data_IF_593865934177
#
_entry.id   IF_593865934177
#
_cell.length_a   1.000
_cell.length_b   1.000
_cell.length_c   1.000
_cell.angle_alpha   90.00
_cell.angle_beta   90.00
_cell.angle_gamma   90.00
#
_symmetry.space_group_name_H-M   'P 1'
#
loop_
_entity.id
_entity.type
_entity.pdbx_description
1 polymer ?
#
# COMPACT_ATOMS: atom_id res chain seq x y z
N UNK A 1 14.42 12.89 5.97
CA UNK A 1 14.43 11.55 6.56
C UNK A 1 15.23 10.92 7.80
N UNK A 2 16.39 10.94 7.45
CA UNK A 2 17.43 10.00 7.98
C UNK A 2 18.37 11.11 8.70
N UNK A 3 18.28 12.70 8.88
CA UNK A 3 18.27 13.80 9.86
C UNK A 3 17.23 13.29 11.14
N UNK A 4 16.35 13.14 11.01
CA UNK A 4 14.90 12.88 11.31
C UNK A 4 15.37 11.60 12.60
N UNK A 5 15.64 10.79 12.27
CA UNK A 5 15.87 9.55 12.94
C UNK A 5 17.16 9.47 14.20
N UNK A 6 18.34 10.36 13.25
CA UNK A 6 19.23 11.15 14.36
C UNK A 6 18.90 11.73 15.26
N UNK A 7 18.33 12.66 15.13
CA UNK A 7 17.41 13.72 16.04
C UNK A 7 16.83 12.82 17.23
N UNK A 8 15.92 11.93 17.26
CA UNK A 8 15.20 11.88 17.55
C UNK A 8 15.62 10.20 18.20
N UNK A 9 16.38 10.00 18.21
CA UNK A 9 17.54 8.89 18.56
C UNK A 9 18.12 8.90 20.19
N UNK A 10 17.58 8.30 20.90
CA UNK A 10 17.54 8.57 22.39
C UNK A 10 16.78 9.72 23.14
N UNK A 11 16.27 10.57 22.54
CA UNK A 11 15.47 11.45 22.91
C UNK A 11 14.41 10.92 23.12
N UNK A 12 13.53 10.07 22.21
CA UNK A 12 12.10 9.31 22.79
C UNK A 12 11.95 7.74 22.76
N UNK A 13 12.04 7.62 24.11
CA UNK A 13 12.97 6.39 24.24
C UNK A 13 11.42 4.98 23.70
N UNK A 14 10.38 5.62 23.78
CA UNK A 14 9.45 4.82 23.11
C UNK A 14 9.65 4.97 21.32
N UNK A 15 10.15 5.74 20.88
CA UNK A 15 10.22 5.51 19.46
C UNK A 15 10.23 4.85 18.72
N UNK A 16 9.98 3.81 18.44
CA UNK A 16 10.01 2.09 17.46
C UNK A 16 10.03 2.27 16.00
N UNK A 17 9.79 3.50 15.31
CA UNK A 17 9.78 3.79 13.23
C UNK A 17 9.26 4.64 12.72
N UNK A 18 9.18 4.32 11.77
CA UNK A 18 8.68 5.03 11.16
C UNK A 18 7.40 4.61 9.57
N UNK A 19 6.66 4.99 9.90
CA UNK A 19 5.49 4.85 8.08
C UNK A 19 6.38 5.26 7.14
N UNK A 20 6.96 5.18 5.90
CA UNK A 20 7.67 5.51 5.35
C UNK A 20 6.56 5.86 3.73
N UNK A 21 6.11 6.79 3.31
CA UNK A 21 5.21 6.87 2.55
C UNK A 21 5.97 7.94 1.30
N UNK A 22 6.85 7.58 0.60
CA UNK A 22 8.00 8.29 -0.01
C UNK A 22 8.27 7.94 -1.32
N UNK A 23 8.82 8.29 -2.55
CA UNK A 23 8.90 7.53 -3.58
C UNK A 23 10.57 7.39 -3.50
N UNK A 24 11.68 7.90 -2.48
CA UNK A 24 12.55 7.67 -2.63
C UNK A 24 13.34 6.49 -1.63
N UNK A 25 13.20 5.26 -2.38
CA UNK A 25 13.98 4.07 -2.25
C UNK A 25 15.04 3.98 -1.90
N UNK A 26 16.04 5.04 -2.12
CA UNK A 26 17.18 5.15 -1.98
C UNK A 26 17.39 5.84 -0.14
N UNK A 27 16.63 7.09 -0.19
CA UNK A 27 16.41 7.56 1.37
C UNK A 27 15.53 6.38 2.21
N UNK A 28 14.83 5.72 2.02
CA UNK A 28 14.21 4.16 3.13
C UNK A 28 15.16 3.92 2.99
N UNK A 29 16.19 2.86 2.13
CA UNK A 29 17.32 2.05 2.79
C UNK A 29 18.30 2.89 3.40
N UNK A 30 18.60 4.09 3.51
CA UNK A 30 19.43 4.48 4.61
C UNK A 30 19.05 4.70 5.82
N UNK A 31 17.91 5.54 5.87
CA UNK A 31 17.16 4.91 7.04
C UNK A 31 16.94 3.49 7.86
N UNK A 32 16.79 2.67 6.63
CA UNK A 32 16.20 1.17 7.73
C UNK A 32 17.90 0.35 8.18
N UNK A 33 18.70 1.49 7.43
CA UNK A 33 20.37 0.41 8.05
C UNK A 33 20.86 1.53 8.93
N UNK A 34 19.82 2.35 8.95
CA UNK A 34 20.74 3.33 10.56
C UNK A 34 20.70 2.51 11.94
N UNK A 35 21.87 2.47 12.06
CA UNK A 35 22.68 1.63 13.42
C UNK A 35 21.80 0.50 13.61
N UNK A 36 21.96 -0.29 12.39
CA UNK A 36 21.87 -1.77 12.07
C UNK A 36 20.58 -2.19 11.87
N UNK A 37 19.57 -1.20 11.20
CA UNK A 37 18.47 -1.59 11.48
C UNK A 37 17.67 -1.21 12.59
N UNK A 38 18.34 -0.61 13.78
CA UNK A 38 17.61 -0.41 14.82
C UNK A 38 15.60 0.57 15.26
N UNK A 39 15.63 1.18 14.17
CA UNK A 39 14.27 1.48 13.90
C UNK A 39 13.55 0.83 12.62
N UNK A 40 12.28 0.22 13.06
CA UNK A 40 11.39 -0.21 12.42
C UNK A 40 10.37 0.27 10.90
N UNK A 41 10.93 0.19 9.83
CA UNK A 41 10.47 0.88 8.71
C UNK A 41 9.71 0.51 7.64
N UNK A 42 8.32 0.92 7.98
CA UNK A 42 6.96 0.28 7.41
C UNK A 42 6.70 0.72 6.42
N UNK A 43 6.84 -0.09 5.15
CA UNK A 43 6.93 0.52 3.58
C UNK A 43 5.08 1.10 3.46
N UNK A 44 5.02 1.91 3.24
CA UNK A 44 3.64 2.97 2.80
C UNK A 44 3.07 3.06 1.67
N UNK A 45 3.89 2.39 0.41
CA UNK A 45 3.24 2.38 -0.83
C UNK A 45 3.09 1.30 -1.30
N UNK A 46 2.03 0.64 -1.35
CA UNK A 46 1.79 -0.35 -2.16
C UNK A 46 2.24 -1.19 -3.57
N UNK A 47 2.34 0.20 -4.58
CA UNK A 47 2.88 0.12 -5.67
C UNK A 47 4.03 -0.17 -5.86
N UNK A 48 4.93 -0.12 -4.52
CA UNK A 48 6.62 -0.49 -4.75
C UNK A 48 7.10 -1.72 -3.72
N UNK A 49 5.90 -1.91 -3.75
CA UNK A 49 6.54 -3.52 -1.97
C UNK A 49 7.66 -4.13 -3.23
N UNK A 50 7.49 -4.92 -4.15
CA UNK A 50 8.63 -5.58 -3.99
C UNK A 50 9.67 -5.02 -4.84
N UNK A 51 10.03 -3.92 -4.87
CA UNK A 51 11.64 -3.14 -5.37
C UNK A 51 12.07 -3.18 -3.83
N UNK A 52 11.07 -2.70 -3.02
CA UNK A 52 11.22 -2.16 -1.41
C UNK A 52 12.27 -3.66 -0.65
N UNK A 53 10.99 -5.09 -1.05
CA UNK A 53 11.46 -6.21 -1.14
C UNK A 53 12.99 -6.60 -1.22
N UNK A 54 13.26 -6.06 -2.66
CA UNK A 54 14.40 -6.58 -3.00
C UNK A 54 16.04 -5.59 -2.80
N UNK A 55 15.43 -4.69 -2.02
CA UNK A 55 16.56 -3.81 -1.00
C UNK A 55 16.41 -4.20 0.51
N UNK A 56 16.21 -5.22 0.85
CA UNK A 56 15.78 -6.32 2.23
C UNK A 56 15.00 -4.91 2.99
N UNK A 57 13.90 -4.01 2.64
CA UNK A 57 12.91 -3.50 3.07
C UNK A 57 11.79 -4.50 3.13
N UNK A 58 10.61 -3.47 3.17
CA UNK A 58 9.21 -4.27 3.36
C UNK A 58 8.69 -5.01 3.96
N UNK A 59 9.16 -5.39 5.18
CA UNK A 59 8.98 -6.57 6.04
C UNK A 59 7.60 -6.44 6.60
N UNK A 60 6.95 -4.80 6.79
CA UNK A 60 5.68 -4.82 7.13
C UNK A 60 5.42 -3.33 5.80
N UNK A 61 4.28 -3.96 5.12
CA UNK A 61 3.31 -3.05 4.42
C UNK A 61 2.47 -2.19 5.36
N UNK A 62 2.39 -0.94 4.71
CA UNK A 62 0.97 -0.29 5.76
C UNK A 62 0.54 0.54 4.74
N UNK A 63 0.14 0.31 3.43
CA UNK A 63 -0.52 1.54 2.12
C UNK A 63 -2.16 0.90 2.39
N UNK A 64 -2.78 2.05 1.82
CA UNK A 64 -4.25 2.39 1.76
C UNK A 64 -4.74 0.86 0.82
N UNK A 65 -4.07 0.62 0.49
CA UNK A 65 -4.97 -0.49 -0.59
C UNK A 65 -4.72 -1.96 0.42
N UNK A 66 -3.76 -1.94 1.03
CA UNK A 66 -4.05 -3.27 2.09
C UNK A 66 -5.49 -3.46 2.59
N UNK A 67 -6.32 -2.69 2.92
CA UNK A 67 -7.68 -2.86 3.47
C UNK A 67 -8.33 -3.56 2.27
N UNK A 68 -8.59 -3.83 1.42
CA UNK A 68 -8.86 -4.65 0.23
C UNK A 68 -8.53 -5.84 -0.32
N UNK A 69 -7.26 -5.40 -0.37
CA UNK A 69 -5.97 -6.22 -1.31
C UNK A 69 -4.74 -6.78 -0.88
N UNK A 70 -4.84 -6.73 0.67
CA UNK A 70 -4.08 -7.69 1.17
C UNK A 70 -3.63 -8.41 0.94
N UNK A 71 -4.38 -9.38 0.53
CA UNK A 71 -4.41 -10.86 -0.44
C UNK A 71 -3.12 -10.76 -1.11
N UNK A 72 -3.29 -9.88 -1.92
CA UNK A 72 -2.48 -9.46 -3.02
C UNK A 72 -1.13 -9.04 -3.02
N UNK A 73 -1.21 -7.96 -1.53
CA UNK A 73 -0.20 -7.52 -1.04
C UNK A 73 0.85 -8.11 -0.56
N UNK A 74 0.03 -9.38 0.49
CA UNK A 74 0.80 -10.30 1.28
C UNK A 74 1.12 -11.69 0.19
N UNK A 75 0.74 -11.77 -0.81
CA UNK A 75 0.99 -12.63 -1.86
C UNK A 75 1.98 -12.38 -2.57
N UNK A 76 2.44 -11.27 -2.40
CA UNK A 76 4.15 -10.79 -2.85
C UNK A 76 5.17 -10.75 -2.32
N UNK A 77 5.26 -10.45 -0.74
CA UNK A 77 5.60 -10.96 -0.42
C UNK A 77 6.23 -12.58 0.06
N UNK A 78 5.16 -13.39 0.43
CA UNK A 78 5.68 -14.94 -0.05
C UNK A 78 6.07 -15.80 -1.19
N UNK A 79 5.79 -14.96 -2.27
CA UNK A 79 6.28 -15.10 -3.30
C UNK A 79 7.50 -14.87 -3.61
N UNK A 80 8.17 -13.84 -2.58
CA UNK A 80 9.45 -13.34 -2.93
C UNK A 80 10.28 -14.10 -1.91
N UNK A 81 10.14 -14.34 -0.92
CA UNK A 81 10.32 -15.40 0.75
C UNK A 81 10.40 -16.77 -0.71
N UNK A 82 9.75 -17.45 -0.95
CA UNK A 82 9.99 -18.29 -1.73
C UNK A 82 10.68 -18.48 -3.33
N UNK A 83 11.09 -16.96 -3.49
CA UNK A 83 12.34 -17.00 -4.47
C UNK A 83 11.50 -16.81 -6.21
N UNK A 84 10.11 -17.15 -5.54
CA UNK A 84 9.29 -17.07 -7.15
C UNK A 84 9.22 -15.49 -7.65
N UNK A 85 10.53 -15.05 -7.75
CA UNK A 85 10.22 -13.59 -8.91
C UNK A 85 8.65 -13.19 -9.72
N UNK A 86 8.65 -14.41 -10.57
CA UNK A 86 7.96 -14.12 -11.55
C UNK A 86 6.15 -13.78 -11.10
N UNK A 87 6.17 -15.19 -10.01
CA UNK A 87 4.72 -14.62 -9.73
C UNK A 87 4.75 -13.46 -8.34
N UNK A 88 5.74 -13.08 -8.03
CA UNK A 88 5.97 -11.67 -7.61
C UNK A 88 5.69 -10.67 -8.18
N UNK A 89 6.43 -10.67 -8.97
CA UNK A 89 5.94 -9.30 -10.83
C UNK A 89 4.65 -9.20 -10.86
N UNK A 90 3.96 -10.27 -11.21
CA UNK A 90 2.69 -10.50 -11.30
C UNK A 90 1.72 -10.32 -10.51
N UNK A 91 1.79 -10.07 -9.23
CA UNK A 91 1.03 -10.15 -8.31
C UNK A 91 1.70 -8.06 -7.88
N UNK A 92 2.72 -8.00 -7.83
CA UNK A 92 2.89 -6.29 -7.72
C UNK A 92 2.35 -5.74 -9.66
N UNK A 93 2.32 -6.13 -10.38
CA UNK A 93 1.61 -5.62 -11.10
C UNK A 93 0.08 -5.52 -10.92
N UNK A 94 -0.29 -6.60 -10.77
CA UNK A 94 -1.65 -6.36 -10.45
C UNK A 94 -2.32 -5.39 -9.30
N UNK A 95 -1.37 -5.31 -8.11
CA UNK A 95 -1.35 -4.44 -7.28
C UNK A 95 -1.38 -2.91 -7.76
N UNK A 96 -0.76 -2.73 -8.73
CA UNK A 96 -0.46 -1.23 -9.32
C UNK A 96 -1.73 -0.89 -10.55
N UNK A 97 -2.55 -1.90 -11.32
CA UNK A 97 -3.38 -2.18 -11.51
C UNK A 97 -5.13 -1.09 -10.48
N UNK A 98 -4.69 -1.97 -10.11
CA UNK A 98 -6.08 -1.32 -8.57
C UNK A 98 -5.50 0.06 -8.62
N UNK A 99 -4.11 0.26 -8.38
CA UNK A 99 -4.11 1.74 -7.97
C UNK A 99 -4.67 2.64 -8.71
N UNK A 100 -4.30 2.24 -10.03
CA UNK A 100 -4.74 3.06 -11.05
C UNK A 100 -6.14 3.13 -11.79
N UNK A 101 -6.51 2.24 -11.26
CA UNK A 101 -8.08 2.30 -11.00
C UNK A 101 -8.78 3.19 -9.83
N UNK A 102 -8.36 3.17 -8.64
CA UNK A 102 -8.88 4.04 -7.63
C UNK A 102 -8.42 5.59 -7.82
N UNK A 103 -7.15 5.54 -8.71
CA UNK A 103 -6.73 6.83 -9.27
C UNK A 103 -7.52 7.79 -10.07
N UNK A 104 -8.56 7.28 -10.76
CA UNK A 104 -9.79 7.45 -12.02
C UNK A 104 -10.64 8.08 -10.59
N UNK A 105 -10.67 7.78 -9.34
CA UNK A 105 -11.88 8.38 -8.52
C UNK A 105 -11.64 8.56 -7.40
N UNK A 106 -10.55 9.66 -7.24
CA UNK A 106 -9.77 10.37 -6.34
C UNK A 106 -8.59 9.77 -5.28
N UNK A 107 -8.30 8.66 -5.70
CA UNK A 107 -7.52 7.66 -4.93
C UNK A 107 -7.86 7.06 -3.50
N UNK A 108 -6.99 6.52 -2.93
CA UNK A 108 -8.04 5.43 -2.12
C UNK A 108 -8.37 6.08 -1.05
N UNK A 109 -8.11 7.13 -0.42
CA UNK A 109 -9.99 8.20 0.65
C UNK A 109 -10.69 7.64 -0.12
N UNK A 110 -10.81 8.43 -1.17
CA UNK A 110 -12.38 8.79 -1.77
C UNK A 110 -12.96 7.21 -2.91
N UNK A 111 -12.01 6.74 -3.68
CA UNK A 111 -11.83 5.54 -4.59
C UNK A 111 -11.84 4.11 -3.36
N UNK A 112 -11.19 4.17 -2.73
CA UNK A 112 -10.96 2.90 -1.65
C UNK A 112 -12.05 2.85 -0.78
N UNK A 113 -12.32 3.76 -0.28
CA UNK A 113 -13.61 3.69 1.03
C UNK A 113 -14.56 3.25 -0.32
N UNK A 114 -15.03 3.61 -1.83
CA UNK A 114 -16.16 3.46 -2.58
C UNK A 114 -16.11 1.68 -2.78
N UNK A 115 -14.65 1.40 -2.58
CA UNK A 115 -14.15 0.05 -2.93
C UNK A 115 -14.70 -0.98 -1.56
N UNK A 116 -14.72 -0.48 -0.33
CA UNK A 116 -14.67 -1.44 0.52
C UNK A 116 -16.16 -1.59 0.91
N UNK A 117 -17.17 -0.59 0.06
CA UNK A 117 -18.54 -1.12 0.08
C UNK A 117 -18.78 -2.15 -1.13
N UNK A 118 -18.31 -2.16 -2.14
CA UNK A 118 -18.33 -3.06 -3.15
C UNK A 118 -17.81 -4.66 -2.82
N UNK A 119 -17.24 -4.58 -1.61
CA UNK A 119 -16.53 -5.64 -1.00
C UNK A 119 -17.36 -6.50 0.20
N UNK A 120 -18.29 -5.12 0.81
CA UNK A 120 -19.26 -5.47 2.08
C UNK A 120 -19.43 -5.18 2.95
N UNK A 121 -18.50 -3.90 2.77
CA UNK A 121 -17.86 -3.06 4.51
C UNK A 121 -18.20 -1.63 4.00
N UNK A 122 -19.76 -1.12 4.08
CA UNK A 122 -19.78 0.24 4.00
C UNK A 122 -19.24 1.18 4.84
N UNK A 123 -18.69 1.89 4.62
CA UNK A 123 -17.95 2.68 5.97
C UNK A 123 -18.64 4.48 5.86
N UNK A 124 -19.62 4.45 4.78
CA UNK A 124 -20.38 5.00 5.14
C UNK A 124 -19.53 6.71 4.36
N UNK A 125 -20.17 7.80 4.34
CA UNK A 125 -19.74 9.09 3.18
C UNK A 125 -18.57 9.84 3.77
N UNK A 126 -17.33 9.82 2.44
CA UNK A 126 -16.34 10.91 3.23
C UNK A 126 -16.76 12.28 3.81
N UNK A 127 -16.21 12.79 5.02
CA UNK A 127 -16.21 14.00 4.98
C UNK A 127 -15.66 15.06 4.24
N UNK A 128 -16.02 16.80 4.44
CA UNK A 128 -15.54 17.80 3.39
C UNK A 128 -13.98 17.74 4.26
N UNK A 129 -13.67 18.03 3.31
CA UNK A 129 -13.57 18.41 1.60
C UNK A 129 -13.68 17.45 0.53
N UNK A 130 -13.77 16.49 1.21
CA UNK A 130 -13.69 14.94 -0.02
C UNK A 130 -14.99 15.10 -1.01
N UNK A 131 -15.08 14.80 -1.90
CA UNK A 131 -16.27 14.72 -3.12
C UNK A 131 -16.67 13.61 -2.79
N UNK A 132 -17.76 12.59 -2.37
CA UNK A 132 -17.63 11.37 -2.99
C UNK A 132 -18.19 10.54 -3.94
N UNK A 133 -17.76 9.52 -4.51
CA UNK A 133 -18.26 8.47 -5.35
C UNK A 133 -19.53 8.73 -5.99
N UNK A 134 -20.02 9.17 -6.88
CA UNK A 134 -21.47 9.10 -6.92
C UNK A 134 -21.75 7.77 -7.81
N UNK A 135 -23.05 7.68 -7.68
CA UNK A 135 -23.71 6.16 -8.05
C UNK A 135 -23.22 5.57 -9.80
N UNK A 136 -23.25 6.51 -10.54
CA UNK A 136 -22.55 6.49 -12.12
C UNK A 136 -21.16 6.30 -11.89
N UNK A 137 -20.35 7.11 -10.89
CA UNK A 137 -19.07 6.88 -10.96
C UNK A 137 -18.68 5.66 -10.62
N UNK A 138 -19.67 5.29 -9.56
CA UNK A 138 -19.84 3.35 -8.78
C UNK A 138 -19.72 2.34 -9.50
N UNK A 139 -20.81 2.61 -10.59
CA UNK A 139 -21.15 1.68 -11.85
C UNK A 139 -19.36 1.79 -12.33
N UNK A 140 -18.67 2.74 -12.71
CA UNK A 140 -17.95 2.81 -13.40
C UNK A 140 -16.91 2.12 -13.04
N UNK A 141 -16.44 2.47 -11.75
CA UNK A 141 -15.49 1.69 -10.90
C UNK A 141 -15.56 0.55 -10.24
N UNK A 142 -16.93 0.00 -10.28
CA UNK A 142 -17.30 -1.20 -10.99
C UNK A 142 -16.68 -1.99 -11.96
N UNK A 143 -17.07 -1.70 -12.98
CA UNK A 143 -16.66 -1.48 -14.27
C UNK A 143 -15.28 -2.36 -14.56
N UNK A 144 -14.58 -1.07 -14.15
CA UNK A 144 -13.02 -1.11 -14.32
C UNK A 144 -12.36 -2.37 -13.03
N UNK A 145 -12.94 -2.64 -12.29
CA UNK A 145 -12.32 -2.86 -11.26
C UNK A 145 -12.91 -4.89 -11.52
N UNK A 146 -13.77 -4.93 -12.15
CA UNK A 146 -14.24 -6.52 -13.57
C UNK A 146 -13.82 -6.52 -13.94
N UNK A 147 -12.98 -5.57 -15.02
CA UNK A 147 -11.78 -5.67 -15.98
C UNK A 147 -10.76 -6.03 -15.73
N UNK A 148 -10.25 -6.06 -14.56
CA UNK A 148 -8.93 -6.57 -13.76
C UNK A 148 -8.75 -7.75 -13.20
N UNK A 149 -10.47 -7.88 -12.90
CA UNK A 149 -10.40 -9.65 -12.30
C UNK A 149 -10.52 -9.43 -11.05
N UNK A 150 -10.75 -7.53 -10.39
CA UNK A 150 -10.24 -7.39 -8.74
C UNK A 150 -11.30 -7.95 -7.93
N UNK A 151 -12.45 -8.71 -7.54
CA UNK A 151 -13.23 -9.09 -7.42
C UNK A 151 -12.89 -10.74 -6.70
N UNK A 152 -12.52 -11.66 -7.46
CA UNK A 152 -11.73 -12.76 -6.93
C UNK A 152 -10.29 -12.61 -6.71
N UNK A 153 -9.69 -11.46 -6.64
CA UNK A 153 -8.39 -11.39 -6.12
C UNK A 153 -8.39 -10.71 -4.46
N UNK A 154 -9.19 -9.74 -4.40
CA UNK A 154 -9.11 -8.80 -3.25
C UNK A 154 -9.49 -10.01 -1.77
N UNK A 155 -9.53 -9.02 -0.83
CA UNK A 155 -9.69 -9.42 0.65
C UNK A 155 -11.00 -9.55 0.15
N UNK A 156 -11.96 -10.79 1.06
CA UNK A 156 -13.44 -11.14 1.26
C UNK A 156 -13.34 -11.97 2.68
#
# INVERSE_FOLDING_TARGET
MLDFLKAVDGRIPNFAGIKYTFESLYEYNRCRRYKDGKFDMLHGQDETILPCLAMGGAQGGIGGTTNYNGRVLTGIQEAWANGDLEKARELQNFAQDVIDVICHFRGNIVGGKRIMKLIGLDLGPNRTPFQNVTDEEEKQLRAELEAIDFFNRCNK
#
